data_IF_160283825169
#
_entry.id   IF_160283825169
#
_cell.length_a   1.000
_cell.length_b   1.000
_cell.length_c   1.000
_cell.angle_alpha   90.00
_cell.angle_beta   90.00
_cell.angle_gamma   90.00
#
_symmetry.space_group_name_H-M   'P 1'
#
loop_
_entity.id
_entity.type
_entity.pdbx_description
1 polymer ?
#
# COMPACT_ATOMS: atom_id res chain seq x y z
N UNK A 1 -12.86 11.69 -15.61
CA UNK A 1 -12.96 10.86 -13.90
C UNK A 1 -13.77 11.34 -12.58
N UNK A 2 -12.78 13.17 -12.14
CA UNK A 2 -13.52 13.55 -11.18
C UNK A 2 -14.82 14.45 -11.31
N UNK A 3 -15.16 14.83 -12.68
CA UNK A 3 -17.01 14.96 -12.94
C UNK A 3 -17.77 13.79 -12.49
N UNK A 4 -17.38 12.72 -12.88
CA UNK A 4 -17.77 11.46 -12.99
C UNK A 4 -18.36 10.99 -11.36
N UNK A 5 -17.20 10.88 -10.82
CA UNK A 5 -17.67 10.98 -9.16
C UNK A 5 -18.04 11.42 -9.05
N UNK A 6 -18.04 13.09 -8.97
CA UNK A 6 -18.76 14.05 -8.24
C UNK A 6 -20.18 13.55 -8.66
N UNK A 7 -20.78 13.31 -9.73
CA UNK A 7 -22.04 13.14 -9.96
C UNK A 7 -22.55 11.57 -9.40
N UNK A 8 -21.73 10.67 -9.28
CA UNK A 8 -22.21 9.50 -8.67
C UNK A 8 -22.01 10.01 -7.17
N UNK A 9 -21.52 10.69 -6.28
CA UNK A 9 -21.59 11.21 -4.62
C UNK A 9 -22.78 11.75 -4.86
N UNK A 10 -22.95 12.94 -5.76
CA UNK A 10 -24.52 13.73 -5.60
C UNK A 10 -25.83 12.85 -5.96
N UNK A 11 -25.82 11.79 -6.77
CA UNK A 11 -26.79 11.06 -7.12
C UNK A 11 -27.14 10.37 -5.56
N UNK A 12 -26.03 9.92 -5.41
CA UNK A 12 -25.94 8.67 -4.04
C UNK A 12 -26.57 9.50 -2.85
N UNK A 13 -26.17 10.54 -2.42
CA UNK A 13 -26.47 11.18 -1.60
C UNK A 13 -27.93 12.15 -0.90
N UNK A 14 -28.41 12.24 -2.61
CA UNK A 14 -29.02 13.17 -2.62
C UNK A 14 -28.89 14.88 -2.43
N UNK A 15 -27.73 15.27 -2.44
CA UNK A 15 -27.43 16.47 -2.00
C UNK A 15 -25.93 16.87 -2.56
N UNK A 16 -25.38 18.50 -2.19
CA UNK A 16 -24.79 19.08 -3.22
C UNK A 16 -23.37 19.16 -2.28
N UNK A 17 -23.36 17.73 -1.77
CA UNK A 17 -21.69 17.17 -0.94
C UNK A 17 -20.63 17.39 -2.04
N UNK A 18 -19.81 18.38 -2.33
CA UNK A 18 -19.01 18.67 -3.22
C UNK A 18 -17.52 18.61 -2.06
N UNK A 19 -17.51 18.38 -0.63
CA UNK A 19 -16.03 18.84 -0.18
C UNK A 19 -15.39 16.91 -0.56
N UNK A 20 -14.19 17.24 -0.09
CA UNK A 20 -13.48 16.38 -0.79
C UNK A 20 -11.95 16.04 -0.38
N UNK A 21 -11.36 14.61 0.76
CA UNK A 21 -10.17 14.89 0.92
C UNK A 21 -9.25 13.82 -0.53
N UNK A 22 -8.66 14.00 -1.00
CA UNK A 22 -7.44 13.71 -2.08
C UNK A 22 -6.55 13.06 -1.19
N UNK A 23 -6.27 11.61 -1.93
CA UNK A 23 -5.14 10.89 -1.80
C UNK A 23 -3.96 11.18 -2.86
N UNK A 24 -2.79 10.68 -2.53
CA UNK A 24 -1.88 11.09 -3.66
C UNK A 24 -0.45 10.05 -3.45
N UNK A 25 0.27 9.43 -4.58
CA UNK A 25 1.57 8.72 -4.00
C UNK A 25 2.29 9.15 -3.10
N UNK A 26 3.49 8.74 -2.46
CA UNK A 26 4.23 9.30 -1.55
C UNK A 26 5.36 10.02 -2.64
N UNK A 27 5.35 10.07 -4.41
CA UNK A 27 6.50 10.05 -4.98
C UNK A 27 5.92 11.41 -5.53
N UNK A 28 4.82 11.95 -5.42
CA UNK A 28 4.41 13.07 -5.97
C UNK A 28 4.57 14.43 -5.66
N UNK A 29 5.23 15.10 -6.32
CA UNK A 29 5.81 16.40 -5.77
C UNK A 29 4.73 17.27 -5.96
N UNK A 30 5.01 18.68 -5.36
CA UNK A 30 4.11 19.57 -5.35
C UNK A 30 3.51 20.10 -6.52
N UNK A 31 3.99 20.05 -7.81
CA UNK A 31 3.16 20.27 -8.72
C UNK A 31 2.14 19.32 -9.12
N UNK A 32 2.85 18.28 -9.11
CA UNK A 32 1.93 16.50 -9.35
C UNK A 32 0.40 17.06 -8.44
N UNK A 33 0.70 17.09 -7.08
CA UNK A 33 -0.64 17.55 -6.01
C UNK A 33 -1.68 19.07 -6.44
N UNK A 34 -0.39 19.91 -7.00
CA UNK A 34 -0.96 21.38 -7.25
C UNK A 34 -2.21 21.45 -8.52
N UNK A 35 -1.75 19.73 -9.49
CA UNK A 35 -2.38 19.68 -11.09
C UNK A 35 -3.20 19.17 -10.44
N UNK A 36 -3.43 18.16 -9.40
CA UNK A 36 -4.76 17.46 -9.10
C UNK A 36 -5.97 17.76 -8.06
N UNK A 37 -4.93 18.88 -7.69
CA UNK A 37 -6.04 19.65 -6.76
C UNK A 37 -6.90 21.31 -7.54
N UNK A 38 -6.22 21.62 -8.38
CA UNK A 38 -6.88 22.11 -9.74
C UNK A 38 -7.44 21.46 -10.43
N UNK A 39 -7.26 19.92 -11.33
CA UNK A 39 -8.48 18.99 -11.31
C UNK A 39 -9.94 18.94 -11.15
N UNK A 40 -9.84 18.85 -9.71
CA UNK A 40 -10.84 18.36 -8.81
C UNK A 40 -11.59 19.66 -8.36
N UNK A 41 -10.90 20.96 -8.55
CA UNK A 41 -11.78 22.05 -8.29
C UNK A 41 -12.46 22.43 -9.56
N UNK A 42 -11.49 21.98 -10.60
CA UNK A 42 -12.39 22.28 -12.20
C UNK A 42 -13.56 21.62 -11.88
N UNK A 43 -13.69 20.12 -11.87
CA UNK A 43 -14.53 19.09 -11.77
C UNK A 43 -15.88 19.71 -10.84
N UNK A 44 -15.60 20.78 -9.74
CA UNK A 44 -17.21 21.24 -8.16
C UNK A 44 -16.53 20.86 -7.51
N UNK A 45 -15.39 20.14 -7.19
CA UNK A 45 -15.15 19.75 -5.91
C UNK A 45 -14.28 21.04 -4.70
N UNK A 46 -14.37 20.89 -3.58
CA UNK A 46 -14.13 22.03 -2.73
C UNK A 46 -12.85 20.94 -2.05
N UNK A 47 -11.54 21.23 -2.30
CA UNK A 47 -10.31 20.01 -1.87
C UNK A 47 -10.07 20.84 -0.63
N UNK A 48 -10.69 19.84 0.48
CA UNK A 48 -10.27 20.25 2.36
C UNK A 48 -8.67 19.92 2.19
N UNK A 49 -8.11 18.65 2.03
CA UNK A 49 -6.87 18.24 2.29
C UNK A 49 -6.35 17.41 1.52
N UNK A 50 -5.07 17.17 0.70
CA UNK A 50 -4.39 16.34 0.04
C UNK A 50 -3.61 15.22 1.49
N UNK A 51 -3.74 14.24 1.28
CA UNK A 51 -3.21 13.59 1.89
C UNK A 51 -2.05 12.29 1.48
N UNK A 52 -1.47 11.45 2.03
CA UNK A 52 -0.27 10.46 1.16
C UNK A 52 -1.32 8.68 1.14
N UNK A 53 -0.81 7.95 0.42
CA UNK A 53 -2.26 7.23 0.37
C UNK A 53 -1.87 6.21 1.61
N UNK A 54 -0.96 5.96 1.56
CA UNK A 54 -0.12 5.15 3.17
C UNK A 54 -0.43 6.03 4.67
N UNK A 55 -0.70 7.00 4.25
CA UNK A 55 -1.66 7.47 5.47
C UNK A 55 -3.02 7.62 6.02
N UNK A 56 -3.17 7.26 5.03
CA UNK A 56 -4.90 7.29 4.54
C UNK A 56 -5.17 5.43 5.03
N UNK A 57 -4.58 4.66 4.79
CA UNK A 57 -4.60 3.39 5.13
C UNK A 57 -4.64 3.55 6.54
N UNK A 58 -3.18 3.84 7.32
CA UNK A 58 -2.91 4.12 8.50
C UNK A 58 -4.06 4.46 9.34
N UNK A 59 -4.67 5.28 8.71
CA UNK A 59 -6.09 6.25 9.10
C UNK A 59 -7.41 5.38 9.37
N UNK A 60 -7.31 4.68 7.93
CA UNK A 60 -8.64 3.84 7.60
C UNK A 60 -8.51 2.72 8.90
N UNK A 61 -7.38 2.10 9.58
CA UNK A 61 -7.69 1.01 10.80
C UNK A 61 -7.73 1.98 12.08
N UNK A 62 -7.80 3.18 12.22
CA UNK A 62 -7.28 3.82 13.34
C UNK A 62 -6.71 3.88 14.26
N UNK A 63 -5.53 3.46 13.66
CA UNK A 63 -4.10 2.51 14.44
C UNK A 63 -3.27 3.87 15.50
N UNK A 64 -3.76 3.36 16.54
CA UNK A 64 -3.11 4.74 17.87
C UNK A 64 -3.89 5.69 17.69
N UNK A 65 -5.08 5.29 17.32
CA UNK A 65 -6.00 7.01 17.74
C UNK A 65 -7.03 6.85 18.96
N UNK A 66 -6.98 6.13 19.08
CA UNK A 66 -7.66 5.20 20.61
C UNK A 66 -6.92 5.32 22.16
N UNK A 67 -5.52 5.03 22.00
CA UNK A 67 -4.12 5.01 23.80
C UNK A 67 -3.64 6.32 23.22
N UNK A 68 -3.50 7.53 23.68
CA UNK A 68 -2.28 8.43 23.47
C UNK A 68 -0.93 7.95 23.60
N UNK A 69 -0.89 6.42 24.46
CA UNK A 69 0.87 6.25 24.77
C UNK A 69 0.86 5.12 24.10
N UNK A 70 -0.15 4.65 22.47
CA UNK A 70 0.20 3.64 22.16
C UNK A 70 1.80 4.48 20.75
N UNK A 71 2.62 3.21 20.77
CA UNK A 71 3.57 3.52 20.14
C UNK A 71 3.27 2.10 18.92
N UNK A 72 3.45 2.55 17.95
CA UNK A 72 3.74 1.21 16.77
C UNK A 72 4.31 1.49 15.55
N UNK A 73 4.90 -0.12 14.89
CA UNK A 73 5.77 0.39 13.42
C UNK A 73 4.73 -0.43 12.72
N UNK A 74 4.12 -0.01 11.80
CA UNK A 74 2.71 -0.12 11.07
C UNK A 74 3.91 -0.21 9.63
N UNK A 75 3.39 -1.60 8.71
CA UNK A 75 3.85 -1.62 7.11
C UNK A 75 2.76 -1.39 6.44
N UNK A 76 2.50 -0.43 5.44
CA UNK A 76 1.16 -0.79 4.32
C UNK A 76 1.76 -1.17 3.21
N UNK A 77 1.24 -2.33 2.83
CA UNK A 77 2.06 -2.96 1.70
C UNK A 77 0.62 -2.68 0.58
N UNK A 78 1.16 -1.87 -0.85
CA UNK A 78 0.34 -1.79 -1.64
C UNK A 78 0.30 -2.34 -2.45
N UNK A 79 0.05 -3.64 -3.49
CA UNK A 79 0.27 -3.76 -4.68
C UNK A 79 -1.39 -3.35 -5.28
N UNK A 80 -1.03 -2.50 -6.44
CA UNK A 80 -2.17 -2.72 -7.49
C UNK A 80 -1.97 -3.16 -8.96
N UNK A 81 -2.89 -2.59 -10.08
CA UNK A 81 -2.59 -3.39 -10.94
C UNK A 81 -1.14 -3.07 -11.64
N UNK A 82 -0.66 -1.87 -11.63
CA UNK A 82 0.73 -1.49 -12.34
C UNK A 82 1.81 -1.41 -10.96
N UNK A 83 1.71 -1.26 -10.18
CA UNK A 83 2.62 -0.80 -9.21
C UNK A 83 2.74 -1.45 -8.16
N UNK A 84 3.79 -1.69 -7.42
CA UNK A 84 3.90 -2.42 -5.67
C UNK A 84 4.42 -1.05 -5.05
N UNK A 85 3.92 -0.53 -4.20
CA UNK A 85 4.45 0.46 -3.28
C UNK A 85 4.63 -0.32 -1.63
N UNK A 86 5.80 -0.16 -1.07
CA UNK A 86 5.64 -0.62 0.36
C UNK A 86 6.38 1.06 1.51
N UNK A 87 5.73 0.89 1.88
CA UNK A 87 5.48 2.52 3.35
C UNK A 87 5.87 1.37 4.70
N UNK A 88 6.86 1.94 5.78
CA UNK A 88 6.62 1.77 7.24
C UNK A 88 6.42 3.10 7.58
N UNK A 89 5.69 3.39 8.29
CA UNK A 89 4.96 4.12 9.42
C UNK A 89 4.84 4.08 10.67
N UNK A 90 5.91 4.87 11.52
CA UNK A 90 6.12 4.97 12.57
C UNK A 90 4.40 5.66 13.23
N UNK A 91 3.77 4.86 14.12
CA UNK A 91 2.48 5.61 14.72
C UNK A 91 2.65 5.82 16.46
N UNK A 92 2.98 6.98 16.80
CA UNK A 92 2.96 7.45 18.24
C UNK A 92 1.80 8.61 18.79
N UNK A 93 1.20 8.13 19.64
CA UNK A 93 0.17 9.08 20.44
C UNK A 93 -0.87 9.68 18.81
N UNK A 94 -1.00 8.70 17.80
CA UNK A 94 -2.26 9.53 17.17
C UNK A 94 -1.22 10.14 15.84
N UNK A 95 -0.20 10.22 16.14
CA UNK A 95 0.98 11.21 15.19
C UNK A 95 1.53 9.32 13.88
N UNK A 96 0.66 9.65 12.64
CA UNK A 96 1.58 9.34 11.68
C UNK A 96 3.08 10.11 11.15
N UNK A 97 4.16 9.03 11.25
CA UNK A 97 5.04 9.32 10.69
C UNK A 97 5.78 8.43 9.68
N UNK A 98 5.99 8.83 8.38
CA UNK A 98 6.38 7.72 7.21
C UNK A 98 8.42 7.61 7.46
N UNK A 99 8.61 6.78 7.32
CA UNK A 99 9.92 6.59 8.30
C UNK A 99 10.76 6.48 6.70
N UNK A 100 9.60 5.36 5.57
CA UNK A 100 10.56 5.30 4.48
C UNK A 100 9.74 4.74 3.63
N UNK A 101 9.47 4.13 1.98
CA UNK A 101 8.82 3.48 1.40
C UNK A 101 9.95 3.18 -0.04
N UNK A 102 9.37 2.36 -0.45
CA UNK A 102 10.24 1.89 -1.81
C UNK A 102 8.46 1.83 -2.60
N UNK A 103 8.89 2.48 -3.96
CA UNK A 103 7.88 2.55 -5.20
C UNK A 103 9.00 1.58 -6.60
N UNK A 104 8.26 0.19 -6.90
CA UNK A 104 8.16 -0.51 -7.88
C UNK A 104 7.12 -0.10 -8.99
N UNK A 105 7.46 0.32 -10.29
CA UNK A 105 6.15 0.32 -11.10
C UNK A 105 6.72 -0.61 -12.20
N UNK A 106 7.68 -1.68 -11.94
CA UNK A 106 7.93 -2.82 -12.88
C UNK A 106 7.31 -3.84 -12.24
N UNK A 107 6.73 -4.17 -11.06
CA UNK A 107 5.74 -5.07 -10.13
C UNK A 107 4.44 -4.69 -10.43
N UNK A 108 3.54 -5.61 -10.88
CA UNK A 108 2.06 -5.16 -10.40
C UNK A 108 1.20 -6.03 -10.31
N UNK A 109 -0.08 -6.19 -10.64
CA UNK A 109 -1.21 -7.23 -10.80
C UNK A 109 -1.23 -7.19 -12.49
N UNK A 110 -0.77 -6.73 -13.61
CA UNK A 110 -0.68 -6.59 -14.45
C UNK A 110 0.38 -8.01 -14.96
N UNK A 111 1.04 -8.32 -14.24
CA UNK A 111 2.23 -9.08 -14.32
C UNK A 111 2.11 -10.50 -14.27
N UNK A 112 0.83 -10.70 -13.40
CA UNK A 112 0.37 -11.80 -13.01
C UNK A 112 -0.43 -12.22 -14.13
N UNK A 113 -1.07 -11.00 -14.49
CA UNK A 113 -2.06 -11.45 -16.27
C UNK A 113 -1.13 -12.14 -17.32
N UNK A 114 0.54 -10.94 -16.90
CA UNK A 114 1.24 -11.69 -18.17
C UNK A 114 1.69 -13.47 -18.10
N UNK A 115 1.84 -13.78 -16.98
CA UNK A 115 2.27 -14.68 -16.59
C UNK A 115 0.82 -16.11 -16.74
N UNK A 116 -0.12 -15.73 -17.10
CA UNK A 116 -1.59 -16.35 -17.13
C UNK A 116 -1.34 -16.76 -18.84
N UNK A 117 -1.56 -15.22 -19.53
CA UNK A 117 -1.55 -15.02 -20.70
C UNK A 117 -0.52 -16.19 -21.63
N UNK A 118 1.07 -15.97 -21.35
CA UNK A 118 1.75 -16.71 -21.90
C UNK A 118 1.34 -17.99 -21.54
N UNK A 119 0.96 -18.55 -20.30
CA UNK A 119 0.70 -19.89 -20.07
C UNK A 119 -0.48 -20.43 -21.65
N UNK A 120 -1.91 -19.20 -21.34
CA UNK A 120 -2.88 -19.58 -22.00
C UNK A 120 -2.86 -19.58 -23.62
N UNK A 121 -1.40 -18.54 -23.81
CA UNK A 121 -1.24 -18.86 -25.45
C UNK A 121 -0.37 -20.30 -25.73
N UNK A 122 0.34 -20.69 -25.03
CA UNK A 122 1.14 -21.51 -25.40
C UNK A 122 0.07 -22.53 -25.26
N UNK A 123 -1.09 -23.32 -24.35
CA UNK A 123 -2.31 -24.13 -24.48
C UNK A 123 -2.85 -23.79 -25.65
N UNK A 124 -2.88 -22.76 -26.25
CA UNK A 124 -3.79 -22.34 -28.01
C UNK A 124 -3.10 -23.46 -28.62
N UNK A 125 -1.41 -22.93 -28.25
CA UNK A 125 -0.80 -23.11 -29.82
C UNK A 125 -0.49 -24.65 -29.36
N UNK A 126 -0.79 -25.60 -28.21
CA UNK A 126 -0.81 -26.80 -28.49
C UNK A 126 -1.75 -27.89 -28.77
N UNK A 127 -2.81 -26.75 -28.96
CA UNK A 127 -4.32 -27.73 -29.15
C UNK A 127 -4.59 -27.48 -30.19
N UNK A 128 -4.41 -25.81 -30.64
CA UNK A 128 -4.78 -25.63 -32.40
C UNK A 128 -3.23 -25.90 -33.62
N UNK A 129 -2.56 -25.94 -33.06
CA UNK A 129 -1.36 -26.03 -33.53
C UNK A 129 -1.15 -24.73 -34.11
N UNK A 130 -1.44 -23.55 -33.64
CA UNK A 130 -1.17 -22.06 -34.36
C UNK A 130 -1.51 -21.34 -33.17
N UNK A 131 0.03 -20.26 -33.95
CA UNK A 131 0.48 -19.01 -32.67
C UNK A 131 -0.22 -17.62 -33.05
N UNK A 132 -0.88 -17.69 -31.85
CA UNK A 132 -1.83 -16.40 -31.70
C UNK A 132 -0.60 -14.60 -31.75
N UNK A 133 0.58 -15.01 -31.04
CA UNK A 133 1.09 -13.84 -30.37
C UNK A 133 1.06 -12.80 -31.28
N UNK A 134 1.19 -13.35 -32.32
CA UNK A 134 1.62 -11.60 -33.25
C UNK A 134 0.13 -11.45 -33.65
N UNK A 135 -0.78 -11.84 -33.58
CA UNK A 135 -2.14 -11.19 -33.62
C UNK A 135 -2.50 -10.27 -31.99
N UNK A 136 -2.34 -8.90 -32.55
CA UNK A 136 -3.02 -8.39 -31.12
C UNK A 136 -4.32 -7.96 -30.48
N UNK A 137 -5.00 -8.33 -31.98
CA UNK A 137 -6.65 -8.70 -31.12
C UNK A 137 -6.62 -9.67 -30.40
N UNK A 138 -6.56 -11.13 -30.60
CA UNK A 138 -6.58 -12.35 -30.37
C UNK A 138 -5.95 -12.14 -28.65
N UNK A 139 -4.55 -11.58 -28.78
CA UNK A 139 -3.70 -11.25 -27.80
C UNK A 139 -4.78 -10.45 -26.69
N UNK A 140 -5.50 -9.36 -26.96
CA UNK A 140 -5.93 -8.27 -26.16
C UNK A 140 -7.43 -8.96 -25.79
N UNK A 141 -7.63 -10.13 -25.93
CA UNK A 141 -9.03 -10.95 -25.45
C UNK A 141 -8.46 -11.73 -25.04
N UNK A 142 -7.51 -12.66 -25.12
CA UNK A 142 -6.91 -13.29 -24.34
C UNK A 142 -6.43 -12.54 -22.71
N UNK A 143 -5.92 -11.54 -23.21
CA UNK A 143 -5.46 -11.14 -21.54
C UNK A 143 -6.58 -10.69 -20.75
N UNK A 144 -7.59 -10.15 -21.76
CA UNK A 144 -8.86 -9.69 -20.63
C UNK A 144 -9.65 -11.20 -19.76
N UNK A 145 -9.62 -12.43 -20.38
CA UNK A 145 -9.93 -13.88 -19.96
C UNK A 145 -8.92 -13.83 -18.54
N UNK A 146 -7.57 -13.51 -19.03
CA UNK A 146 -6.94 -14.13 -18.25
C UNK A 146 -7.08 -13.33 -16.94
N UNK A 147 -6.70 -12.17 -16.68
CA UNK A 147 -7.42 -11.09 -15.54
C UNK A 147 -8.73 -11.80 -14.95
N UNK A 148 -9.63 -11.80 -15.76
CA UNK A 148 -11.13 -12.76 -14.94
C UNK A 148 -10.38 -14.05 -14.46
N UNK A 149 -9.80 -14.93 -15.02
CA UNK A 149 -9.61 -16.10 -14.65
C UNK A 149 -8.91 -16.00 -13.37
N UNK A 150 -7.64 -14.87 -13.23
CA UNK A 150 -6.99 -14.76 -12.26
C UNK A 150 -7.62 -14.34 -11.00
N UNK A 151 -8.74 -13.26 -11.36
CA UNK A 151 -9.84 -13.31 -9.94
C UNK A 151 -10.56 -14.70 -9.69
N UNK A 152 -11.22 -15.27 -10.28
CA UNK A 152 -11.46 -16.81 -10.31
C UNK A 152 -10.95 -17.42 -9.14
N UNK A 153 -9.48 -17.31 -9.21
CA UNK A 153 -8.55 -18.17 -8.83
C UNK A 153 -7.91 -17.83 -7.57
N UNK A 154 -8.77 -15.98 -7.44
CA UNK A 154 -8.25 -15.90 -6.36
C UNK A 154 -8.98 -16.10 -5.02
N UNK A 155 -9.98 -16.70 -4.98
CA UNK A 155 -11.63 -17.35 -4.52
C UNK A 155 -11.63 -18.43 -4.43
N UNK A 156 -11.33 -18.99 -5.69
CA UNK A 156 -11.52 -20.75 -6.27
C UNK A 156 -10.21 -21.47 -6.26
N UNK A 157 -10.06 -23.24 -6.25
CA UNK A 157 -8.84 -23.71 -6.83
C UNK A 157 -8.97 -24.03 -7.55
N UNK A 158 -9.70 -23.63 -8.75
CA UNK A 158 -9.84 -24.06 -10.34
C UNK A 158 -10.66 -22.63 -10.84
N UNK A 159 -10.13 -22.45 -12.04
CA UNK A 159 -11.01 -21.49 -13.03
C UNK A 159 -10.88 -21.88 -14.37
N UNK A 160 -11.79 -21.58 -15.12
CA UNK A 160 -11.89 -21.98 -16.73
C UNK A 160 -12.08 -20.40 -17.34
N UNK A 161 -10.81 -20.20 -18.29
CA UNK A 161 -10.53 -19.05 -19.12
C UNK A 161 -11.75 -19.24 -20.11
N UNK A 162 -12.19 -19.13 -20.69
CA UNK A 162 -13.53 -18.92 -21.79
C UNK A 162 -13.32 -17.55 -22.69
N UNK A 163 -13.02 -17.85 -24.03
CA UNK A 163 -13.04 -16.71 -24.87
C UNK A 163 -13.56 -16.95 -26.25
N UNK A 164 -14.95 -16.12 -26.51
CA UNK A 164 -15.18 -16.20 -28.04
C UNK A 164 -14.29 -16.10 -29.15
N UNK A 165 -14.47 -16.58 -29.99
CA UNK A 165 -13.75 -16.42 -31.57
C UNK A 165 -12.63 -15.94 -30.75
N UNK A 166 -11.66 -16.53 -30.57
CA UNK A 166 -9.87 -15.62 -29.77
C UNK A 166 -9.41 -15.24 -31.54
N UNK A 167 -9.19 -16.77 -32.06
CA UNK A 167 -8.92 -16.54 -33.43
C UNK A 167 -9.34 -17.27 -34.75
N UNK A 168 -9.44 -16.62 -35.71
CA UNK A 168 -10.27 -17.00 -36.81
C UNK A 168 -11.32 -17.96 -36.55
N UNK A 169 -11.94 -17.36 -36.10
CA UNK A 169 -13.34 -17.72 -35.39
C UNK A 169 -13.64 -19.38 -34.36
N UNK A 170 -12.12 -19.52 -34.12
CA UNK A 170 -11.82 -20.25 -32.85
C UNK A 170 -12.24 -19.69 -31.45
N UNK A 171 -13.51 -20.40 -30.80
CA UNK A 171 -13.71 -20.45 -29.35
C UNK A 171 -12.43 -20.98 -28.67
N UNK A 172 -11.85 -20.39 -27.52
CA UNK A 172 -10.60 -21.12 -26.29
C UNK A 172 -11.61 -21.18 -25.34
N UNK A 173 -11.20 -22.51 -24.51
CA UNK A 173 -11.46 -22.66 -23.22
C UNK A 173 -10.42 -23.56 -22.49
N UNK A 174 -9.85 -23.05 -21.32
CA UNK A 174 -8.47 -23.59 -20.85
C UNK A 174 -8.98 -23.90 -19.16
N UNK A 175 -8.84 -24.41 -18.72
CA UNK A 175 -8.98 -24.98 -17.39
C UNK A 175 -7.49 -24.73 -16.82
N UNK A 176 -7.85 -23.79 -15.93
CA UNK A 176 -6.09 -23.89 -14.84
C UNK A 176 -6.56 -24.08 -13.28
N UNK A 177 -5.54 -24.55 -12.64
CA UNK A 177 -5.87 -24.42 -11.45
C UNK A 177 -4.92 -23.50 -10.63
N UNK A 178 -5.15 -22.68 -9.51
CA UNK A 178 -4.39 -22.15 -8.03
C UNK A 178 -2.79 -22.61 -8.11
N UNK A 179 -2.62 -23.99 -7.83
CA UNK A 179 -1.38 -24.30 -7.76
C UNK A 179 -0.99 -24.33 -8.76
N UNK A 180 -1.33 -24.19 -10.34
CA UNK A 180 -0.70 -24.31 -11.90
C UNK A 180 -0.20 -22.69 -11.98
N UNK A 181 -1.39 -21.27 -11.53
CA UNK A 181 -1.38 -20.30 -11.58
C UNK A 181 0.04 -19.95 -10.41
N UNK A 182 0.02 -20.48 -9.30
CA UNK A 182 1.03 -19.80 -8.66
C UNK A 182 2.58 -20.52 -8.38
N UNK A 183 2.80 -21.68 -9.12
CA UNK A 183 4.05 -22.38 -9.73
C UNK A 183 4.33 -21.40 -10.74
N UNK A 184 3.98 -20.94 -11.47
CA UNK A 184 4.17 -20.32 -12.59
C UNK A 184 4.71 -18.94 -12.09
N UNK A 185 4.18 -18.11 -11.16
CA UNK A 185 4.12 -16.92 -10.50
C UNK A 185 5.48 -17.01 -9.56
N UNK A 186 5.50 -18.21 -9.19
CA UNK A 186 6.81 -18.33 -8.20
C UNK A 186 7.85 -16.89 -7.98
N UNK A 187 8.61 -17.17 -9.52
CA UNK A 187 9.44 -15.89 -9.09
C UNK A 187 8.69 -14.37 -9.15
N UNK A 188 7.56 -13.78 -9.38
CA UNK A 188 7.20 -12.76 -9.59
C UNK A 188 6.39 -12.65 -8.19
N UNK A 189 6.06 -13.48 -7.22
CA UNK A 189 6.18 -13.38 -5.62
C UNK A 189 7.52 -13.32 -5.07
N UNK A 190 8.62 -14.14 -5.33
CA UNK A 190 9.81 -13.22 -4.76
C UNK A 190 10.04 -11.93 -5.07
N UNK A 191 9.86 -11.75 -6.50
CA UNK A 191 10.21 -9.99 -6.48
C UNK A 191 9.41 -9.61 -5.64
N UNK A 192 7.73 -9.58 -5.66
CA UNK A 192 6.81 -8.68 -4.17
C UNK A 192 7.57 -8.55 -3.24
N UNK A 193 8.13 -9.73 -2.38
CA UNK A 193 8.96 -9.89 -1.22
C UNK A 193 10.16 -9.31 -1.17
N UNK A 194 10.48 -8.70 -2.23
CA UNK A 194 12.61 -8.19 -2.22
C UNK A 194 12.49 -6.57 -1.52
N UNK A 195 11.38 -5.91 -2.22
CA UNK A 195 11.49 -4.63 -2.09
C UNK A 195 11.00 -4.60 0.06
N UNK A 196 10.46 -5.61 0.35
CA UNK A 196 10.26 -5.53 1.70
C UNK A 196 11.19 -5.41 2.70
N UNK A 197 12.44 -7.07 2.33
CA UNK A 197 13.54 -7.00 2.93
C UNK A 197 14.44 -5.35 2.83
N UNK A 198 14.81 -5.33 1.61
CA UNK A 198 15.09 -3.79 1.53
C UNK A 198 14.93 -2.50 2.27
N UNK A 199 13.34 -2.50 1.93
CA UNK A 199 12.66 -1.36 3.23
C UNK A 199 13.20 -1.59 4.38
N UNK A 200 13.00 -3.03 5.08
CA UNK A 200 13.30 -3.37 6.22
C UNK A 200 14.76 -2.54 6.97
N UNK A 201 15.71 -3.49 5.86
CA UNK A 201 17.14 -2.96 6.31
C UNK A 201 17.37 -1.15 6.30
N UNK A 202 16.69 -0.79 5.38
CA UNK A 202 16.96 0.42 4.93
C UNK A 202 16.87 1.13 6.71
N UNK A 203 15.37 0.97 6.76
CA UNK A 203 14.89 1.69 8.00
C UNK A 203 15.70 0.95 9.19
N UNK A 204 16.60 0.02 9.12
CA UNK A 204 17.33 -0.22 10.12
C UNK A 204 16.13 -1.15 11.27
N UNK A 205 15.32 -1.55 10.63
CA UNK A 205 13.77 -2.54 11.73
C UNK A 205 13.75 -4.06 11.38
N UNK A 206 13.73 -5.01 12.26
CA UNK A 206 13.86 -6.15 12.25
C UNK A 206 11.96 -6.11 11.73
N UNK A 207 11.93 -7.34 10.70
CA UNK A 207 10.12 -7.97 10.76
C UNK A 207 9.61 -8.44 11.80
N UNK A 208 10.42 -8.46 12.65
CA UNK A 208 9.72 -8.68 13.93
C UNK A 208 9.26 -7.22 14.99
N UNK A 209 9.79 -6.59 14.64
CA UNK A 209 9.76 -5.08 15.29
C UNK A 209 7.98 -4.52 14.31
N UNK A 210 7.76 -5.01 13.61
CA UNK A 210 6.49 -4.54 12.97
C UNK A 210 5.61 -5.17 13.64
N UNK A 211 4.00 -4.02 14.12
CA UNK A 211 3.49 -4.51 14.50
C UNK A 211 2.02 -5.29 13.89
N UNK A 212 2.25 -4.62 12.83
CA UNK A 212 0.90 -4.27 12.11
C UNK A 212 0.94 -4.22 10.64
N UNK A 213 0.45 -5.24 9.78
CA UNK A 213 0.59 -5.07 8.39
C UNK A 213 -0.94 -4.75 7.68
N UNK A 214 -1.19 -3.38 7.18
CA UNK A 214 -1.57 -3.30 6.06
C UNK A 214 -1.97 -3.53 4.76
N UNK A 215 -2.88 -4.63 4.20
CA UNK A 215 -3.09 -4.66 2.69
C UNK A 215 -3.64 -3.63 1.71
N UNK A 216 -3.32 -3.26 0.82
CA UNK A 216 -3.94 -2.23 0.37
C UNK A 216 -3.75 -2.78 -1.87
N UNK A 217 -4.74 -2.48 -2.67
CA UNK A 217 -4.85 -2.85 -3.88
C UNK A 217 -4.98 -4.23 -4.13
N UNK A 218 -6.07 -4.46 -5.23
CA UNK A 218 -6.63 -5.73 -5.22
C UNK A 218 -5.62 -6.82 -5.73
N UNK A 219 -4.94 -6.90 -5.95
CA UNK A 219 -3.44 -7.74 -6.44
C UNK A 219 -2.79 -8.35 -4.96
N UNK A 220 -3.09 -7.08 -3.35
CA UNK A 220 -3.15 -8.13 -2.29
C UNK A 220 -3.82 -9.29 -2.02
N UNK A 221 -5.28 -9.53 -2.76
CA UNK A 221 -5.86 -10.58 -2.66
C UNK A 221 -5.43 -12.52 -2.86
N UNK A 222 -4.01 -12.13 -3.75
CA UNK A 222 -3.94 -13.36 -4.33
C UNK A 222 -2.93 -14.11 -2.75
N UNK A 223 -3.84 -14.89 -2.47
CA UNK A 223 -3.79 -16.21 -0.98
C UNK A 223 -2.15 -16.63 -0.99
N UNK A 224 -1.61 -16.99 -2.39
CA UNK A 224 0.23 -17.37 -1.75
C UNK A 224 1.00 -15.74 -1.41
N UNK A 225 0.43 -14.86 -1.98
CA UNK A 225 1.53 -13.47 -1.69
C UNK A 225 0.97 -13.06 0.11
N UNK A 226 -0.85 -13.65 0.59
CA UNK A 226 -0.64 -12.64 1.80
C UNK A 226 -0.18 -14.33 2.46
N UNK A 227 -0.29 -15.21 2.14
CA UNK A 227 0.74 -16.25 3.11
C UNK A 227 2.40 -16.08 3.28
N UNK A 228 2.89 -15.52 1.96
CA UNK A 228 4.17 -15.32 2.45
C UNK A 228 4.40 -14.02 3.05
N UNK A 229 3.62 -12.92 3.33
CA UNK A 229 3.55 -12.09 3.99
C UNK A 229 3.76 -12.76 5.26
N UNK A 230 2.91 -13.20 5.21
CA UNK A 230 2.65 -13.82 7.35
C UNK A 230 3.61 -14.74 7.49
N UNK A 231 4.58 -15.16 6.59
CA UNK A 231 5.89 -16.04 6.92
C UNK A 231 6.62 -15.00 6.87
N UNK A 232 6.98 -14.25 6.25
CA UNK A 232 7.86 -13.15 6.25
C UNK A 232 7.67 -12.65 7.76
N UNK A 233 5.88 -11.83 8.09
CA UNK A 233 6.69 -10.95 9.52
C UNK A 233 5.87 -12.00 10.51
N UNK A 234 6.04 -13.52 10.36
CA UNK A 234 6.45 -14.85 11.58
C UNK A 234 5.14 -14.54 11.84
N UNK A 235 3.79 -14.35 11.46
CA UNK A 235 2.47 -14.98 11.60
C UNK A 235 1.66 -13.66 12.35
N UNK A 236 2.77 -12.75 12.24
CA UNK A 236 1.94 -11.32 12.28
C UNK A 236 0.41 -10.75 11.97
N UNK A 237 -0.28 -10.34 12.49
CA UNK A 237 -1.50 -9.78 11.59
C UNK A 237 -1.34 -9.15 10.47
N UNK A 238 -2.41 -9.34 9.24
CA UNK A 238 -2.42 -8.95 8.43
C UNK A 238 -3.79 -8.47 8.27
N UNK A 239 -3.78 -7.31 8.28
CA UNK A 239 -5.31 -6.03 8.52
C UNK A 239 -5.80 -6.36 7.17
N UNK A 240 -7.13 -7.19 7.78
CA UNK A 240 -7.87 -7.57 6.38
C UNK A 240 -9.83 -6.49 6.52
N UNK A 241 -9.77 -6.21 7.18
CA UNK A 241 -11.11 -5.75 7.83
C UNK A 241 -11.49 -5.06 7.11
N UNK A 242 -11.28 -4.06 6.70
CA UNK A 242 -11.25 -3.46 5.32
C UNK A 242 -11.26 -4.17 3.99
N UNK A 243 -11.58 -4.03 2.92
CA UNK A 243 -11.09 -4.64 1.76
C UNK A 243 -10.40 -3.65 1.13
N UNK A 244 -9.73 -3.82 0.39
CA UNK A 244 -7.59 -3.68 0.03
C UNK A 244 -7.82 -2.89 -0.95
N UNK A 245 -9.19 -2.66 -1.83
CA UNK A 245 -9.17 -1.54 -2.97
C UNK A 245 -10.19 -0.25 -2.22
N UNK A 246 -10.60 -0.78 -1.05
CA UNK A 246 -11.54 0.96 -0.27
C UNK A 246 -10.63 1.60 0.97
N UNK A 247 -9.59 0.56 1.26
CA UNK A 247 -9.00 1.18 2.85
C UNK A 247 -8.26 2.67 2.23
N UNK A 248 -8.00 2.99 0.99
CA UNK A 248 -7.12 4.48 0.69
C UNK A 248 -8.68 5.24 0.74
N UNK A 249 -9.00 4.94 -0.16
CA UNK A 249 -10.52 6.21 0.31
C UNK A 249 -11.28 6.30 1.21
N UNK A 250 -11.10 5.09 2.10
CA UNK A 250 -12.49 5.12 3.67
C UNK A 250 -11.55 6.13 4.42
N UNK A 251 -9.96 6.20 4.45
CA UNK A 251 -9.12 6.66 5.23
C UNK A 251 -9.33 8.12 5.07
N UNK A 252 -9.34 8.34 3.51
CA UNK A 252 -10.26 9.99 2.71
C UNK A 252 -11.30 10.44 3.50
N UNK A 253 -12.27 9.46 3.69
CA UNK A 253 -13.35 9.90 4.11
C UNK A 253 -13.45 9.89 5.34
N UNK A 254 -12.64 9.28 6.36
CA UNK A 254 -12.41 9.28 8.00
C UNK A 254 -11.50 10.80 8.16
N UNK A 255 -10.83 11.11 7.24
CA UNK A 255 -10.22 12.41 7.27
C UNK A 255 -10.97 13.60 6.78
N UNK A 256 -11.86 13.91 6.16
CA UNK A 256 -12.71 14.30 5.25
C UNK A 256 -13.66 14.70 6.56
N UNK A 257 -14.43 13.62 7.56
CA UNK A 257 -15.10 13.51 8.44
C UNK A 257 -14.38 14.26 9.90
N UNK A 258 -13.42 13.90 9.77
CA UNK A 258 -12.56 14.74 11.18
C UNK A 258 -12.18 16.36 10.81
N UNK A 259 -12.17 16.82 9.77
CA UNK A 259 -11.96 18.28 8.83
C UNK A 259 -13.44 18.80 9.25
N UNK A 260 -14.56 18.43 9.00
CA UNK A 260 -16.02 18.94 8.76
C UNK A 260 -16.06 18.63 10.41
N UNK A 261 -16.12 17.87 10.97
CA UNK A 261 -15.86 18.13 12.63
C UNK A 261 -17.54 17.64 12.45
N UNK A 262 -17.98 16.52 13.16
CA UNK A 262 -18.92 15.78 14.20
C UNK A 262 -19.26 17.44 15.17
N UNK A 263 -20.45 17.58 15.09
CA UNK A 263 -20.91 18.85 15.86
C UNK A 263 -20.95 17.69 17.42
N UNK A 264 -20.69 16.69 17.70
CA UNK A 264 -20.93 15.95 18.78
C UNK A 264 -19.56 14.91 19.18
N UNK A 265 -18.44 15.53 18.67
CA UNK A 265 -16.99 14.94 19.32
C UNK A 265 -15.98 16.23 18.86
N UNK A 266 -15.34 16.44 20.21
CA UNK A 266 -14.91 17.42 20.24
C UNK A 266 -13.12 16.83 20.06
N UNK A 267 -13.15 16.27 18.99
CA UNK A 267 -11.55 15.56 18.54
C UNK A 267 -11.30 16.74 17.30
N UNK A 268 -10.63 18.21 18.10
CA UNK A 268 -9.92 18.41 17.72
C UNK A 268 -9.60 19.40 16.20
N UNK A 269 -10.83 20.27 15.73
CA UNK A 269 -10.29 21.14 14.93
C UNK A 269 -8.81 22.04 15.19
N UNK A 270 -7.99 21.72 14.89
CA UNK A 270 -6.20 21.97 14.73
C UNK A 270 -5.90 21.65 13.41
N UNK A 271 -5.64 22.33 12.54
CA UNK A 271 -4.32 22.45 11.88
C UNK A 271 -3.33 22.28 13.22
N UNK A 272 -2.77 20.77 13.39
CA UNK A 272 -1.98 20.68 14.39
C UNK A 272 -0.65 20.57 13.33
N UNK A 273 0.04 22.14 13.46
CA UNK A 273 1.49 22.28 13.21
C UNK A 273 2.47 21.45 14.14
N UNK A 274 2.40 20.39 13.89
CA UNK A 274 3.45 20.10 14.76
C UNK A 274 4.94 20.54 15.29
N UNK A 275 5.29 21.06 15.94
CA UNK A 275 6.72 21.70 16.08
C UNK A 275 7.54 20.17 16.26
N UNK A 276 8.27 20.32 15.74
CA UNK A 276 9.54 19.02 15.60
C UNK A 276 10.83 19.64 16.13
N UNK A 277 11.72 18.64 16.05
CA UNK A 277 13.36 18.47 16.34
C UNK A 277 13.83 19.22 15.46
N UNK A 278 14.65 20.47 15.07
CA UNK A 278 14.96 20.69 13.78
C UNK A 278 16.42 19.73 13.36
N UNK A 279 16.70 19.43 14.51
CA UNK A 279 18.34 18.50 14.35
C UNK A 279 18.10 17.50 15.20
N UNK A 280 19.24 16.30 14.76
CA UNK A 280 19.20 15.29 15.86
C UNK A 280 19.57 15.42 17.16
N UNK A 281 19.32 15.08 18.40
CA UNK A 281 19.20 14.62 19.79
C UNK A 281 20.08 13.68 19.37
N UNK A 282 21.36 13.41 19.76
CA UNK A 282 22.58 12.15 20.34
C UNK A 282 22.98 12.57 21.39
N UNK A 283 23.67 11.56 22.26
CA UNK A 283 24.62 11.67 23.21
C UNK A 283 26.00 10.71 22.80
N UNK A 284 26.40 11.24 23.19
CA UNK A 284 27.96 10.48 23.03
C UNK A 284 28.48 9.51 24.03
N UNK A 285 28.82 8.90 23.92
CA UNK A 285 29.33 7.78 25.17
C UNK A 285 30.25 7.69 25.59
N UNK A 286 31.26 8.28 26.48
CA UNK A 286 32.97 8.01 26.90
C UNK A 286 33.19 10.03 25.85
N UNK A 287 33.40 10.35 27.10
CA UNK A 287 34.57 11.77 26.79
C UNK A 287 36.29 11.43 25.88
N UNK A 288 36.87 10.20 26.44
CA UNK A 288 38.18 10.43 26.69
C UNK A 288 39.00 9.68 24.99
N UNK A 289 38.14 8.94 24.32
CA UNK A 289 38.38 8.96 22.90
C UNK A 289 38.11 9.82 21.72
N UNK A 290 38.42 10.19 20.68
CA UNK A 290 38.37 11.06 19.47
C UNK A 290 37.34 10.41 18.55
N UNK A 291 36.87 8.40 18.97
CA UNK A 291 36.65 7.17 18.41
C UNK A 291 35.32 7.12 18.91
N UNK A 292 35.10 8.07 19.94
CA UNK A 292 33.38 7.61 20.76
C UNK A 292 32.12 7.62 20.13
N UNK A 293 31.72 6.39 20.73
CA UNK A 293 30.33 6.35 19.91
C UNK A 293 29.51 7.55 19.85
N UNK A 294 29.08 8.37 18.94
CA UNK A 294 27.86 9.06 19.09
C UNK A 294 26.36 8.68 19.04
N UNK A 295 25.81 8.22 19.68
CA UNK A 295 24.13 7.51 19.82
C UNK A 295 23.03 8.51 19.68
N UNK A 296 22.61 8.86 18.56
CA UNK A 296 21.20 9.60 17.74
C UNK A 296 20.16 8.97 18.84
N UNK A 297 20.21 10.11 19.84
CA UNK A 297 18.89 9.42 20.30
C UNK A 297 17.40 9.78 20.11
N UNK A 298 16.91 10.75 19.53
CA UNK A 298 16.21 11.54 19.00
C UNK A 298 16.46 12.06 17.36
N UNK A 299 15.98 11.62 16.43
CA UNK A 299 16.42 11.86 15.04
C UNK A 299 15.52 13.24 14.93
N UNK A 300 16.19 13.75 13.53
CA UNK A 300 15.64 15.06 13.00
C UNK A 300 14.76 14.99 13.07
N UNK A 301 13.66 16.35 12.66
CA UNK A 301 12.13 16.17 12.63
C UNK A 301 11.42 15.47 13.20
N UNK A 302 11.77 14.77 14.61
CA UNK A 302 11.09 14.23 15.71
C UNK A 302 9.63 15.58 16.16
N UNK A 303 8.64 15.24 15.95
CA UNK A 303 7.20 15.68 16.51
C UNK A 303 7.76 16.15 18.16
N UNK A 304 7.68 17.01 18.83
CA UNK A 304 7.54 17.15 19.74
C UNK A 304 6.18 17.32 20.82
N UNK A 305 5.93 17.21 22.16
CA UNK A 305 6.86 16.58 23.16
C UNK A 305 6.69 15.10 22.59
N UNK A 306 8.39 14.81 22.67
CA UNK A 306 8.89 13.20 22.54
C UNK A 306 9.40 12.83 23.48
N UNK A 307 9.45 11.51 24.42
CA UNK A 307 10.31 11.08 25.43
C UNK A 307 10.63 9.87 25.00
N UNK A 308 12.44 9.69 24.70
CA UNK A 308 12.81 8.53 25.10
C UNK A 308 14.07 7.99 26.11
N UNK A 309 13.83 6.58 26.29
CA UNK A 309 14.54 6.17 27.49
C UNK A 309 15.75 5.32 27.05
N UNK A 310 16.63 5.63 27.34
CA UNK A 310 18.05 4.73 27.08
C UNK A 310 18.63 4.14 28.33
N UNK A 311 18.84 3.30 28.65
CA UNK A 311 19.96 2.61 29.95
C UNK A 311 21.45 2.39 29.16
N UNK A 312 22.14 3.36 29.45
CA UNK A 312 23.68 3.47 29.29
C UNK A 312 24.09 2.34 30.99
N UNK A 313 25.46 1.46 30.46
CA UNK A 313 26.21 0.86 31.17
C UNK A 313 27.08 1.18 31.68
N UNK A 314 27.88 1.15 32.75
CA UNK A 314 29.34 1.62 33.19
C UNK A 314 30.04 0.24 32.37
N UNK A 315 31.20 0.39 32.14
CA UNK A 315 32.55 -1.19 31.67
C UNK A 315 33.06 -1.41 32.58
N UNK A 316 32.79 -0.64 33.79
CA UNK A 316 33.53 -1.38 35.01
C UNK A 316 33.03 -0.86 36.21
N UNK A 317 32.86 -1.88 37.21
CA UNK A 317 32.57 -1.99 38.46
C UNK A 317 32.60 -1.08 39.42
N UNK A 318 32.09 -0.26 40.03
CA UNK A 318 32.67 1.22 41.19
C UNK A 318 32.74 1.88 40.32
N UNK A 319 32.27 2.60 39.14
CA UNK A 319 32.70 3.85 38.83
C UNK A 319 31.49 4.89 39.26
#
# INVERSE_FOLDING_TARGET
MYKNILKSVQAYHGSDANQVVLTVPLHFGDKEKADMRNAAEKAGFRVLRIIHEPSAAALAYGIGQDDPSSSSIVLVYHLGGRSLQITLISVNSGIYRIMDSIYDDSIGGGKFDEVLVQHLAAEFKRMWKDDIKDNKRAMAKLRAGAETCKHVLTSHGTATCSVESLHDGIDFQCNVSRARFESLSSQLFQNCLNPVQKLLEKCNVEAADIDKVILCGGSTRIPRLQSLLQDVFKGKELLKRISPEGVVAYGAAVQASLLQGDEGTELHRNTHQINCTARAIAVKVNEDSSSSPVITVIPSLTPIPVKRIYKFTSSQDDQ
#
